data_IF_857504702641
#
_entry.id   IF_857504702641
#
_cell.length_a   1.000
_cell.length_b   1.000
_cell.length_c   1.000
_cell.angle_alpha   90.00
_cell.angle_beta   90.00
_cell.angle_gamma   90.00
#
_symmetry.space_group_name_H-M   'P 1'
#
loop_
_entity.id
_entity.type
_entity.pdbx_description
1 polymer ?
#
# COMPACT_ATOMS: atom_id res chain seq x y z
N UNK A 1 -1.80 -1.24 15.48
CA UNK A 1 -2.36 0.51 14.93
C UNK A 1 -3.71 0.09 14.63
N UNK A 2 -4.11 0.93 15.78
CA UNK A 2 -5.57 1.21 15.24
C UNK A 2 -6.22 1.85 14.29
N UNK A 3 -6.86 1.51 13.92
CA UNK A 3 -7.50 2.15 12.39
C UNK A 3 -6.69 2.66 11.19
N UNK A 4 -5.93 1.84 11.06
CA UNK A 4 -5.02 1.58 9.98
C UNK A 4 -6.06 0.87 8.81
N UNK A 5 -5.71 1.80 7.67
CA UNK A 5 -6.75 1.35 6.13
C UNK A 5 -5.73 2.35 4.97
N UNK A 6 -5.88 1.50 4.44
CA UNK A 6 -5.60 2.65 3.09
C UNK A 6 -7.23 2.33 1.78
N UNK A 7 -6.99 3.17 1.03
CA UNK A 7 -7.81 4.09 -0.04
C UNK A 7 -7.69 4.33 -0.96
N UNK A 8 -8.65 3.81 -2.37
CA UNK A 8 -8.46 4.88 -3.61
C UNK A 8 -9.35 5.14 -3.97
N UNK A 9 -9.30 6.58 -4.18
CA UNK A 9 -10.52 7.79 -4.17
C UNK A 9 -10.54 8.28 -5.43
N UNK A 10 -11.22 7.76 -6.51
CA UNK A 10 -11.48 9.10 -7.47
C UNK A 10 -11.47 10.57 -7.21
N UNK A 11 -9.98 11.55 -7.87
CA UNK A 11 -9.71 12.66 -7.49
C UNK A 11 -11.08 13.58 -8.17
N UNK A 12 -12.20 13.16 -9.09
CA UNK A 12 -12.58 14.02 -9.53
C UNK A 12 -14.05 14.29 -9.03
N UNK A 13 -14.50 13.05 -8.17
CA UNK A 13 -15.63 12.62 -7.79
C UNK A 13 -15.85 12.54 -6.31
N UNK A 14 -14.20 12.69 -5.35
CA UNK A 14 -14.36 12.37 -4.08
C UNK A 14 -14.84 10.83 -3.92
N UNK A 15 -15.10 10.12 -4.80
CA UNK A 15 -15.98 8.67 -4.36
C UNK A 15 -14.63 7.65 -4.43
N UNK A 16 -15.06 6.99 -2.95
CA UNK A 16 -14.25 5.51 -2.65
C UNK A 16 -14.46 5.18 -3.56
N UNK A 17 -13.20 4.46 -4.32
CA UNK A 17 -12.94 3.44 -5.43
C UNK A 17 -12.87 2.04 -4.70
N UNK A 18 -11.97 1.84 -3.78
CA UNK A 18 -11.46 0.85 -2.76
C UNK A 18 -11.12 1.14 -1.62
N UNK A 19 -11.43 0.09 -0.35
CA UNK A 19 -10.66 0.48 0.46
C UNK A 19 -10.36 -0.65 1.27
N UNK A 20 -9.30 -1.07 1.98
CA UNK A 20 -8.66 -2.23 2.41
C UNK A 20 -8.35 -1.70 4.11
N UNK A 21 -8.90 -2.40 5.41
CA UNK A 21 -8.59 -2.35 6.45
C UNK A 21 -7.52 -3.16 6.78
N UNK A 22 -6.47 -2.60 7.52
CA UNK A 22 -5.30 -3.56 8.39
C UNK A 22 -5.82 -4.41 9.01
N UNK A 23 -5.60 -5.94 9.24
CA UNK A 23 -5.47 -6.14 10.60
C UNK A 23 -4.28 -6.18 11.36
N UNK A 24 -4.03 -6.31 12.13
CA UNK A 24 -3.43 -5.59 13.30
C UNK A 24 -2.08 -6.60 13.16
N UNK A 25 -1.66 -7.41 12.34
CA UNK A 25 -0.45 -8.40 12.28
C UNK A 25 1.08 -7.93 11.87
N UNK A 26 0.92 -6.54 11.64
CA UNK A 26 2.27 -6.26 11.08
C UNK A 26 3.32 -5.57 12.40
N UNK A 27 3.14 -6.03 13.41
CA UNK A 27 3.35 -5.89 14.94
C UNK A 27 4.62 -5.71 14.84
N UNK A 28 5.71 -6.06 13.66
CA UNK A 28 7.51 -6.18 14.23
C UNK A 28 7.61 -5.68 12.85
N UNK A 29 7.44 -5.11 12.03
CA UNK A 29 8.28 -4.50 10.63
C UNK A 29 7.52 -3.05 10.97
N UNK A 30 8.82 -2.16 10.71
CA UNK A 30 8.67 -0.73 10.88
C UNK A 30 8.23 0.14 9.03
N UNK A 31 8.12 -0.67 8.31
CA UNK A 31 7.74 -0.40 7.01
C UNK A 31 6.70 -1.51 6.42
N UNK A 32 6.39 -1.50 5.91
CA UNK A 32 4.89 -2.04 4.85
C UNK A 32 4.61 -1.96 3.60
N UNK A 33 4.19 -2.89 2.55
CA UNK A 33 3.70 -2.70 1.34
C UNK A 33 1.93 -2.77 1.48
N UNK A 34 1.33 -1.61 1.59
CA UNK A 34 -0.39 -1.59 2.10
C UNK A 34 -0.78 -2.53 0.79
N UNK A 35 -0.48 -2.24 -0.55
CA UNK A 35 -1.04 -2.20 -1.76
C UNK A 35 -0.52 -1.56 -2.93
N UNK A 36 -1.06 -2.37 -4.11
CA UNK A 36 -0.59 -2.05 -5.51
C UNK A 36 -1.22 -1.46 -5.91
N UNK A 37 -1.83 -0.66 -7.03
CA UNK A 37 -2.45 0.00 -7.82
C UNK A 37 -1.34 -0.02 -9.25
N UNK A 38 -1.89 -1.22 -9.94
CA UNK A 38 -1.53 -1.27 -11.54
C UNK A 38 -2.78 -1.08 -12.40
N UNK A 39 -1.94 -1.11 -13.85
CA UNK A 39 -2.51 -1.11 -15.14
C UNK A 39 -3.20 -2.88 -15.40
N UNK A 40 -3.91 -2.72 -16.00
CA UNK A 40 -4.44 -4.11 -16.42
C UNK A 40 -5.69 -4.07 -17.44
N UNK A 41 -5.55 -4.24 -18.91
CA UNK A 41 -6.11 -4.34 -20.18
C UNK A 41 -6.71 -2.84 -20.27
N UNK A 42 -5.36 -1.90 -19.93
CA UNK A 42 -6.13 -0.35 -19.81
C UNK A 42 -7.11 0.63 -18.66
N UNK A 43 -6.99 -0.86 -17.77
CA UNK A 43 -7.97 0.06 -16.39
C UNK A 43 -6.50 -0.46 -15.31
N UNK A 44 -7.52 0.78 -14.31
CA UNK A 44 -6.78 0.62 -13.10
C UNK A 44 -7.17 -0.47 -11.92
N UNK A 45 -6.23 -0.84 -11.42
CA UNK A 45 -6.72 -2.17 -10.64
C UNK A 45 -5.87 -1.85 -9.06
N UNK A 46 -7.06 -2.12 -8.46
CA UNK A 46 -6.13 -1.94 -6.93
C UNK A 46 -5.98 -3.64 -6.15
N UNK A 47 -4.70 -4.41 -5.49
CA UNK A 47 -4.40 -5.74 -5.00
C UNK A 47 -4.16 -4.90 -3.60
N UNK A 48 -4.58 -5.69 -2.79
CA UNK A 48 -4.12 -5.47 -1.33
C UNK A 48 -3.21 -6.23 -0.85
N UNK A 49 -2.17 -5.78 -0.23
CA UNK A 49 -1.17 -6.57 -0.14
C UNK A 49 -0.88 -6.87 1.62
N UNK A 50 -0.69 -5.40 2.15
CA UNK A 50 -0.52 -6.17 3.75
C UNK A 50 0.95 -6.64 4.03
N UNK A 51 2.13 -6.68 3.19
CA UNK A 51 3.33 -7.30 3.54
C UNK A 51 4.19 -6.47 4.17
N UNK A 52 4.76 -7.38 5.19
CA UNK A 52 5.95 -6.38 6.08
C UNK A 52 7.16 -6.46 5.68
N UNK A 53 7.83 -5.07 5.58
CA UNK A 53 9.32 -5.27 4.61
C UNK A 53 10.12 -5.07 5.72
N UNK A 54 11.80 -6.17 5.56
CA UNK A 54 12.79 -6.42 6.52
C UNK A 54 13.40 -5.21 5.85
N UNK A 55 13.84 -4.92 6.86
CA UNK A 55 15.10 -3.32 6.86
C UNK A 55 14.67 -2.05 7.07
N UNK A 56 13.43 -1.67 7.09
CA UNK A 56 12.31 -0.38 7.09
C UNK A 56 12.49 0.21 5.69
N UNK A 57 11.70 1.26 5.64
CA UNK A 57 11.51 2.31 4.56
C UNK A 57 12.79 2.74 3.31
N UNK A 58 14.00 2.49 4.18
CA UNK A 58 15.20 3.07 3.25
C UNK A 58 15.72 1.29 2.54
N UNK A 59 15.95 0.23 3.06
CA UNK A 59 15.73 -0.84 2.45
C UNK A 59 14.63 -0.88 1.22
N UNK A 60 13.31 -0.68 1.40
CA UNK A 60 12.23 -0.71 0.52
C UNK A 60 12.95 0.36 -0.81
N UNK A 61 13.01 1.85 -0.37
CA UNK A 61 13.50 2.43 -1.44
C UNK A 61 14.36 2.11 -2.78
N UNK A 62 15.91 1.25 -1.51
CA UNK A 62 17.01 0.69 -2.54
C UNK A 62 16.72 -0.41 -3.07
N UNK A 63 15.41 -1.01 -2.45
CA UNK A 63 15.10 -2.17 -3.85
C UNK A 63 13.93 -2.00 -5.00
N UNK A 64 13.42 -0.72 -5.08
CA UNK A 64 12.45 0.14 -6.06
C UNK A 64 13.61 1.01 -6.77
N UNK A 65 15.17 1.24 -6.67
CA UNK A 65 15.89 1.49 -7.34
C UNK A 65 15.63 3.39 -6.76
N UNK A 66 15.12 3.54 -5.88
CA UNK A 66 14.95 4.76 -5.25
C UNK A 66 16.33 5.19 -4.54
N UNK A 67 17.00 6.38 -4.82
CA UNK A 67 18.31 6.75 -4.19
C UNK A 67 17.48 7.74 -3.13
N UNK A 68 18.24 7.20 -1.89
CA UNK A 68 17.63 7.67 -0.88
C UNK A 68 18.86 8.29 0.20
#
# INVERSE_FOLDING_TARGET
VQNAFIRVVNAETNAEVARYDLSEDASTETAMIFGELYRHNNEWRFSAVGQGYNGGLAAMCTQYGVNV
#
